data_IF_774724543138
#
_entry.id   IF_774724543138
#
_cell.length_a   1.000
_cell.length_b   1.000
_cell.length_c   1.000
_cell.angle_alpha   90.00
_cell.angle_beta   90.00
_cell.angle_gamma   90.00
#
_symmetry.space_group_name_H-M   'P 1'
#
loop_
_entity.id
_entity.type
_entity.pdbx_description
1 polymer ?
#
# COMPACT_ATOMS: atom_id res chain seq x y z
N UNK A 1 35.74 23.76 21.67
CA UNK A 1 35.06 25.36 22.65
C UNK A 1 34.82 24.61 24.18
N UNK A 2 35.45 25.10 25.62
CA UNK A 2 34.93 24.88 26.50
C UNK A 2 33.27 25.31 26.90
N UNK A 3 32.33 24.08 27.38
CA UNK A 3 30.97 24.29 27.56
C UNK A 3 31.14 25.39 28.32
N UNK A 4 29.90 26.54 28.25
CA UNK A 4 29.93 27.79 29.40
C UNK A 4 28.91 27.15 30.45
N UNK A 5 29.61 27.77 31.51
CA UNK A 5 28.67 27.58 33.16
C UNK A 5 26.80 27.54 32.74
N UNK A 6 26.83 28.93 32.17
CA UNK A 6 25.46 28.48 31.71
C UNK A 6 24.65 27.70 30.44
N UNK A 7 25.53 27.21 29.98
CA UNK A 7 25.06 26.06 28.83
C UNK A 7 25.27 24.74 29.92
N UNK A 8 25.73 24.04 30.92
CA UNK A 8 25.98 23.31 31.19
C UNK A 8 24.53 23.44 32.36
N UNK A 9 24.36 24.78 33.24
CA UNK A 9 22.98 24.91 33.72
C UNK A 9 21.81 24.53 32.97
N UNK A 10 21.49 25.19 31.70
CA UNK A 10 20.74 24.47 31.18
C UNK A 10 20.59 23.10 30.49
N UNK A 11 21.85 22.54 30.35
CA UNK A 11 22.05 21.03 29.77
C UNK A 11 20.87 20.37 31.42
N UNK A 12 21.53 20.66 32.85
CA UNK A 12 21.30 20.33 33.86
C UNK A 12 19.34 20.48 34.30
N UNK A 13 19.03 21.37 33.72
CA UNK A 13 17.74 21.91 33.44
C UNK A 13 16.15 21.19 32.46
N UNK A 14 17.13 20.54 31.55
CA UNK A 14 16.46 20.05 30.39
C UNK A 14 16.59 18.92 30.83
N UNK A 15 18.13 18.18 31.47
CA UNK A 15 17.55 16.86 32.14
C UNK A 15 16.26 16.77 32.95
N UNK A 16 16.79 17.82 34.22
CA UNK A 16 15.22 17.48 35.01
C UNK A 16 13.94 17.45 34.24
N UNK A 17 13.78 18.28 33.54
CA UNK A 17 12.42 18.39 33.23
C UNK A 17 12.37 17.46 32.34
N UNK A 18 13.33 17.11 31.19
CA UNK A 18 13.07 15.43 30.27
C UNK A 18 12.72 14.25 31.16
N UNK A 19 13.42 13.77 32.46
CA UNK A 19 13.32 13.48 33.37
C UNK A 19 11.84 12.96 34.11
N UNK A 20 11.63 14.16 35.21
CA UNK A 20 10.00 14.40 35.22
C UNK A 20 9.03 14.48 34.30
N UNK A 21 9.10 14.65 33.21
CA UNK A 21 8.03 14.26 32.16
C UNK A 21 8.49 12.82 31.81
N UNK A 22 9.20 12.13 31.92
CA UNK A 22 9.17 10.66 31.85
C UNK A 22 8.16 10.13 33.05
N UNK A 23 8.80 10.82 33.79
CA UNK A 23 8.23 10.12 34.78
C UNK A 23 6.80 10.14 35.34
N UNK A 24 5.89 11.32 34.69
CA UNK A 24 4.37 12.02 34.94
C UNK A 24 4.03 10.92 33.92
N UNK A 25 4.40 11.20 32.30
CA UNK A 25 3.79 10.06 31.36
C UNK A 25 3.80 8.65 32.29
N UNK A 26 4.90 7.86 32.51
CA UNK A 26 4.33 6.87 33.01
C UNK A 26 3.79 6.45 33.90
N UNK A 27 3.51 7.43 34.97
CA UNK A 27 2.40 7.38 35.93
C UNK A 27 0.84 7.59 35.45
N UNK A 28 1.03 8.29 34.41
CA UNK A 28 -0.32 8.49 33.71
C UNK A 28 -0.71 7.23 32.78
N UNK A 29 0.23 6.70 32.27
CA UNK A 29 -0.03 5.79 31.30
C UNK A 29 -0.67 4.35 32.30
N UNK A 30 -0.08 3.99 33.84
CA UNK A 30 0.26 3.06 34.02
C UNK A 30 -1.52 3.26 34.78
N UNK A 31 -2.08 4.13 35.42
CA UNK A 31 -3.44 4.43 35.60
C UNK A 31 -4.54 4.54 34.32
N UNK A 32 -4.26 5.02 33.26
CA UNK A 32 -5.12 4.65 32.01
C UNK A 32 -5.36 3.17 31.91
N UNK A 33 -4.02 2.23 32.10
CA UNK A 33 -4.31 1.02 32.18
C UNK A 33 -5.71 0.33 32.28
N UNK A 34 -5.60 0.87 33.73
CA UNK A 34 -7.32 0.05 34.83
C UNK A 34 -8.62 0.65 34.51
N UNK A 35 -8.32 1.91 33.80
CA UNK A 35 -9.55 2.44 33.26
C UNK A 35 -9.41 3.21 32.35
N UNK A 36 -9.31 2.42 31.26
CA UNK A 36 -8.99 3.23 29.42
C UNK A 36 -10.21 3.73 28.91
N UNK A 37 -10.38 4.94 28.92
CA UNK A 37 -10.98 5.79 27.97
C UNK A 37 -12.00 4.98 26.87
N UNK A 38 -13.04 4.95 26.37
CA UNK A 38 -13.43 4.68 24.92
C UNK A 38 -12.84 5.36 23.88
N UNK A 39 -13.10 4.44 23.13
CA UNK A 39 -11.81 4.54 21.61
C UNK A 39 -12.73 5.91 20.90
N UNK A 40 -12.55 6.82 20.17
CA UNK A 40 -12.89 7.97 19.35
C UNK A 40 -13.15 7.19 17.62
N UNK A 41 -14.25 7.47 17.66
CA UNK A 41 -14.63 7.07 15.87
C UNK A 41 -14.75 8.82 15.28
N UNK A 42 -13.61 8.40 14.24
CA UNK A 42 -12.93 9.55 13.31
C UNK A 42 -14.17 9.63 12.38
N UNK A 43 -15.00 10.60 11.49
CA UNK A 43 -15.30 10.80 10.50
C UNK A 43 -15.14 10.05 9.52
N UNK A 44 -13.78 9.22 9.33
CA UNK A 44 -13.24 8.90 8.17
C UNK A 44 -13.50 7.63 8.20
N UNK A 45 -14.35 7.00 9.10
CA UNK A 45 -13.80 5.26 9.70
C UNK A 45 -15.76 5.38 10.61
N UNK A 46 -16.60 4.23 10.09
CA UNK A 46 -17.63 3.73 10.56
C UNK A 46 -17.34 3.56 12.02
N UNK A 47 -16.10 2.90 12.30
CA UNK A 47 -15.59 2.12 13.45
C UNK A 47 -14.95 2.66 14.07
N UNK A 48 -14.95 2.68 15.66
CA UNK A 48 -14.10 3.24 16.42
C UNK A 48 -12.24 2.97 16.29
N UNK A 49 -11.43 3.65 16.60
CA UNK A 49 -9.90 2.99 16.51
C UNK A 49 -10.20 2.19 17.33
N UNK A 50 -8.65 1.45 17.12
CA UNK A 50 -8.44 0.20 17.73
C UNK A 50 -7.27 0.74 18.67
N UNK A 51 -7.17 0.51 19.88
CA UNK A 51 -6.30 0.65 20.99
C UNK A 51 -5.22 -0.36 20.95
N UNK A 52 -3.92 -0.36 21.25
CA UNK A 52 -2.07 -0.80 21.03
C UNK A 52 -2.61 -2.13 21.43
N UNK A 53 -3.36 -2.72 22.38
CA UNK A 53 -3.48 -4.05 22.85
C UNK A 53 -4.43 -4.59 22.14
N UNK A 54 -5.57 -4.20 21.13
CA UNK A 54 -6.77 -4.62 20.35
C UNK A 54 -5.95 -4.90 18.56
N UNK A 55 -4.67 -4.06 18.28
CA UNK A 55 -4.61 -4.47 17.23
C UNK A 55 -3.76 -6.12 17.19
N UNK A 56 -3.96 -6.28 16.05
CA UNK A 56 -3.55 -7.84 15.94
C UNK A 56 -2.37 -7.72 15.01
N UNK A 57 -1.32 -8.88 15.23
CA UNK A 57 0.02 -8.69 14.10
C UNK A 57 0.45 -10.12 13.32
N UNK A 58 0.86 -9.98 12.33
CA UNK A 58 1.22 -11.18 11.83
C UNK A 58 1.99 -12.61 12.48
N UNK A 59 2.52 -13.21 12.28
CA UNK A 59 3.63 -13.69 12.93
C UNK A 59 5.01 -13.34 11.93
N UNK A 60 5.52 -12.95 13.14
CA UNK A 60 6.88 -12.10 12.39
C UNK A 60 7.97 -12.55 13.28
N UNK A 61 9.45 -12.37 12.76
CA UNK A 61 10.58 -13.40 13.33
C UNK A 61 10.54 -14.41 11.85
N UNK A 62 12.04 -14.91 12.45
CA UNK A 62 12.22 -16.24 11.08
C UNK A 62 13.11 -17.32 12.29
N UNK A 63 12.52 -18.58 12.36
CA UNK A 63 11.91 -19.29 11.36
C UNK A 63 10.57 -18.47 11.01
N UNK A 64 9.72 -18.95 10.02
CA UNK A 64 8.54 -18.54 9.93
C UNK A 64 7.39 -19.41 8.75
N UNK A 65 6.44 -19.79 8.55
CA UNK A 65 5.90 -20.33 7.47
C UNK A 65 4.82 -19.11 7.59
N UNK A 66 4.70 -18.97 5.64
CA UNK A 66 3.46 -18.26 5.34
C UNK A 66 2.99 -18.82 4.00
N UNK A 67 1.60 -18.02 3.82
CA UNK A 67 1.41 -18.85 2.03
C UNK A 67 2.37 -17.89 0.80
N UNK A 68 2.51 -18.49 0.12
CA UNK A 68 3.59 -17.75 -0.91
C UNK A 68 2.58 -18.22 -2.63
N UNK A 69 2.90 -18.00 -3.64
CA UNK A 69 2.60 -18.52 -4.89
C UNK A 69 3.76 -19.16 -5.64
N UNK A 70 3.48 -20.59 -6.39
CA UNK A 70 4.10 -21.17 -7.15
C UNK A 70 4.62 -20.68 -8.51
N UNK A 71 6.00 -19.74 -8.78
CA UNK A 71 5.91 -19.01 -10.35
C UNK A 71 5.26 -19.69 -11.40
N UNK A 72 5.58 -20.93 -11.14
CA UNK A 72 5.27 -22.07 -12.13
C UNK A 72 4.09 -21.62 -12.10
N UNK A 73 3.21 -22.57 -11.77
CA UNK A 73 1.20 -22.48 -11.35
C UNK A 73 0.57 -21.07 -11.80
N UNK A 74 1.25 -19.96 -11.32
CA UNK A 74 0.85 -18.41 -11.44
C UNK A 74 1.36 -18.29 -12.89
N UNK A 75 2.19 -18.38 -13.78
CA UNK A 75 2.21 -18.30 -15.04
C UNK A 75 1.42 -19.73 -15.79
N UNK A 76 1.17 -20.65 -15.61
CA UNK A 76 0.56 -21.16 -16.10
C UNK A 76 -0.97 -20.91 -16.38
N UNK A 77 -1.22 -20.48 -15.07
CA UNK A 77 -2.65 -20.25 -14.74
C UNK A 77 -3.03 -19.02 -15.31
N UNK A 78 -2.14 -17.95 -15.67
CA UNK A 78 -1.99 -16.63 -16.72
C UNK A 78 -2.28 -17.03 -18.09
N UNK A 79 -1.31 -18.01 -18.66
CA UNK A 79 -1.43 -18.14 -19.93
C UNK A 79 -2.88 -19.31 -20.31
N UNK A 80 -3.30 -19.58 -19.41
CA UNK A 80 -4.84 -20.43 -19.79
C UNK A 80 -5.96 -19.75 -19.64
N UNK A 81 -5.78 -18.65 -19.15
CA UNK A 81 -6.46 -17.84 -18.72
C UNK A 81 -6.58 -16.35 -19.88
N UNK A 82 -5.53 -16.34 -20.47
CA UNK A 82 -5.24 -15.51 -22.31
C UNK A 82 -5.48 -16.25 -22.99
N UNK A 83 -5.40 -17.73 -23.24
CA UNK A 83 -5.98 -18.47 -24.27
C UNK A 83 -7.38 -18.18 -24.18
N UNK A 84 -8.08 -18.49 -23.36
CA UNK A 84 -9.22 -18.44 -22.99
C UNK A 84 -9.64 -19.49 -22.70
N UNK A 85 -8.88 -20.71 -22.02
CA UNK A 85 -9.16 -22.10 -21.13
C UNK A 85 -9.75 -21.88 -20.22
N UNK A 86 -9.51 -21.12 -19.21
CA UNK A 86 -10.11 -20.91 -18.19
C UNK A 86 -10.31 -19.33 -17.79
N UNK A 87 -11.74 -18.93 -17.20
CA UNK A 87 -11.66 -17.86 -16.58
C UNK A 87 -11.25 -16.96 -15.58
N UNK A 88 -10.82 -15.79 -15.47
CA UNK A 88 -10.05 -14.93 -15.22
C UNK A 88 -10.69 -15.16 -13.66
N UNK A 89 -11.97 -15.22 -13.25
CA UNK A 89 -12.63 -15.50 -11.98
C UNK A 89 -12.11 -16.28 -11.13
N UNK A 90 -11.76 -17.07 -11.80
CA UNK A 90 -11.28 -18.50 -10.84
C UNK A 90 -9.76 -17.80 -9.44
N UNK A 91 -9.69 -17.26 -10.48
CA UNK A 91 -7.93 -16.29 -9.41
C UNK A 91 -9.07 -15.47 -8.08
N UNK A 92 -10.05 -15.34 -8.28
CA UNK A 92 -10.60 -14.82 -7.00
C UNK A 92 -11.59 -15.63 -6.26
N UNK A 93 -12.17 -16.93 -6.70
CA UNK A 93 -12.70 -18.39 -5.92
C UNK A 93 -11.99 -19.47 -5.64
N UNK A 94 -10.47 -19.27 -6.35
CA UNK A 94 -9.64 -20.39 -5.91
C UNK A 94 -8.57 -19.84 -5.84
N UNK A 95 -7.41 -20.99 -4.88
CA UNK A 95 -6.29 -20.29 -4.53
C UNK A 95 -5.38 -20.69 -5.65
N UNK A 96 -4.96 -20.33 -6.70
CA UNK A 96 -5.03 -20.65 -7.82
C UNK A 96 -3.12 -21.15 -7.54
N UNK A 97 -1.96 -21.90 -7.28
CA UNK A 97 -1.16 -21.59 -7.09
C UNK A 97 -0.51 -21.50 -5.98
N UNK A 98 -1.73 -21.21 -4.97
CA UNK A 98 -0.73 -21.05 -3.53
C UNK A 98 -0.83 -22.26 -2.66
N UNK A 99 0.84 -22.43 -1.98
CA UNK A 99 1.67 -22.97 -1.71
C UNK A 99 2.65 -22.56 0.10
N UNK A 100 3.02 -23.71 0.63
CA UNK A 100 3.57 -22.80 1.75
C UNK A 100 4.59 -22.41 1.49
N UNK A 101 5.62 -21.82 2.06
CA UNK A 101 6.92 -21.04 2.38
C UNK A 101 7.25 -21.01 3.56
N UNK A 102 9.06 -20.97 3.55
CA UNK A 102 9.23 -21.32 4.74
C UNK A 102 9.57 -19.44 4.51
N UNK A 103 9.92 -18.46 5.64
CA UNK A 103 10.96 -17.64 5.55
C UNK A 103 12.09 -17.89 6.72
N UNK A 104 13.54 -17.58 6.31
CA UNK A 104 14.55 -18.45 6.94
C UNK A 104 15.58 -17.27 7.02
N UNK A 105 17.18 -17.55 8.06
CA UNK A 105 17.52 -16.61 7.88
C UNK A 105 18.86 -17.55 7.65
N UNK A 106 19.63 -17.21 6.80
CA UNK A 106 20.61 -17.54 6.28
C UNK A 106 22.05 -16.70 6.11
N UNK A 107 23.42 -16.40 6.49
CA UNK A 107 24.34 -16.16 6.36
C UNK A 107 23.87 -14.20 6.59
N UNK A 108 22.93 -13.94 7.54
CA UNK A 108 22.42 -12.30 7.60
C UNK A 108 21.51 -12.11 6.59
N UNK A 109 21.12 -12.81 5.74
CA UNK A 109 20.49 -12.37 5.02
C UNK A 109 18.86 -13.54 4.73
N UNK A 110 17.54 -13.05 4.85
CA UNK A 110 16.42 -13.47 4.77
C UNK A 110 16.14 -14.46 3.53
N UNK A 111 15.67 -15.62 3.50
CA UNK A 111 15.16 -16.04 2.40
C UNK A 111 13.69 -16.93 2.47
N UNK A 112 13.42 -16.92 1.78
CA UNK A 112 11.71 -17.63 1.12
C UNK A 112 11.73 -18.34 0.77
N UNK A 113 11.64 -19.88 1.01
CA UNK A 113 11.95 -21.41 0.53
C UNK A 113 10.93 -22.28 0.48
N UNK A 114 10.40 -22.36 -1.01
CA UNK A 114 8.99 -22.73 -1.23
C UNK A 114 9.36 -24.11 -1.87
N UNK A 115 8.41 -25.13 -1.81
CA UNK A 115 8.45 -26.51 -2.37
C UNK A 115 7.24 -26.79 -3.35
N UNK A 116 6.84 -26.26 -4.69
CA UNK A 116 5.48 -27.24 -5.39
C UNK A 116 5.42 -28.45 -5.33
N UNK A 117 4.45 -29.00 -5.46
CA UNK A 117 4.45 -30.81 -6.14
C UNK A 117 4.63 -30.83 -7.17
N UNK A 118 4.25 -29.76 -8.49
CA UNK A 118 4.59 -29.78 -9.72
C UNK A 118 5.87 -29.30 -10.31
N UNK A 119 5.97 -27.91 -9.68
CA UNK A 119 6.83 -27.14 -10.44
C UNK A 119 8.63 -27.34 -9.67
N UNK A 120 8.58 -28.29 -8.08
CA UNK A 120 9.52 -28.27 -7.61
C UNK A 120 10.21 -27.26 -6.91
N UNK A 121 11.23 -26.93 -6.44
CA UNK A 121 11.69 -26.58 -5.29
C UNK A 121 12.56 -24.69 -5.39
N UNK A 122 11.71 -23.73 -4.86
CA UNK A 122 12.24 -22.30 -5.23
C UNK A 122 12.93 -21.31 -4.27
N UNK A 123 13.63 -20.54 -4.20
CA UNK A 123 14.15 -19.56 -2.73
C UNK A 123 14.46 -18.37 -3.76
N UNK A 124 13.91 -17.60 -2.77
CA UNK A 124 13.98 -16.13 -3.43
C UNK A 124 14.82 -15.06 -2.23
N UNK A 125 15.53 -14.52 -2.37
CA UNK A 125 15.79 -14.06 -1.25
C UNK A 125 14.72 -12.43 -0.69
N UNK A 126 14.90 -12.06 0.38
CA UNK A 126 13.75 -11.36 0.57
C UNK A 126 14.44 -10.02 1.44
N UNK A 127 15.23 -10.27 2.04
CA UNK A 127 16.61 -9.30 2.38
C UNK A 127 17.35 -9.00 2.65
N UNK A 128 18.25 -8.53 2.42
CA UNK A 128 19.91 -8.66 2.46
C UNK A 128 20.19 -8.29 3.64
N UNK A 129 20.02 -7.81 4.67
CA UNK A 129 20.28 -7.62 6.03
C UNK A 129 19.06 -7.86 6.69
N UNK A 130 19.11 -8.95 7.68
CA UNK A 130 18.36 -9.98 8.81
C UNK A 130 18.08 -8.57 10.06
N UNK A 131 18.94 -7.76 10.09
CA UNK A 131 19.14 -6.81 11.16
C UNK A 131 18.12 -5.84 10.89
N UNK A 132 18.31 -5.16 9.97
CA UNK A 132 17.94 -4.31 9.43
C UNK A 132 15.95 -4.80 9.22
N UNK A 133 15.40 -5.78 9.00
CA UNK A 133 14.46 -6.39 8.60
C UNK A 133 13.91 -6.89 10.11
N UNK A 134 14.69 -7.23 11.20
CA UNK A 134 14.24 -7.20 12.47
C UNK A 134 14.05 -5.86 12.96
N UNK A 135 14.52 -5.21 12.98
CA UNK A 135 14.07 -3.75 12.97
C UNK A 135 12.99 -3.13 12.12
N UNK A 136 12.54 -3.33 11.35
CA UNK A 136 11.66 -2.95 10.68
C UNK A 136 10.02 -3.78 11.62
N UNK A 137 10.08 -4.83 11.25
CA UNK A 137 9.00 -5.78 11.82
C UNK A 137 8.61 -5.88 13.27
N UNK A 138 10.28 -5.13 14.28
CA UNK A 138 9.85 -4.72 15.50
C UNK A 138 9.13 -3.30 15.66
N UNK A 139 9.26 -2.18 14.70
CA UNK A 139 8.60 -1.28 14.51
C UNK A 139 6.99 -1.10 14.16
N UNK A 140 6.54 -2.53 13.67
CA UNK A 140 4.77 -2.53 13.16
C UNK A 140 4.42 -2.32 14.33
N UNK A 141 3.15 -1.34 14.10
CA UNK A 141 2.50 -0.97 14.86
C UNK A 141 1.05 -2.10 15.05
N UNK A 142 1.38 -3.33 14.77
CA UNK A 142 -0.05 -3.70 14.35
C UNK A 142 -1.06 -3.55 13.27
N UNK A 143 -1.56 -4.07 13.33
CA UNK A 143 -3.07 -3.62 11.69
C UNK A 143 -3.75 -2.71 12.48
N UNK A 144 -4.21 -2.29 11.65
CA UNK A 144 -4.65 -0.94 11.85
C UNK A 144 -6.44 -1.28 11.95
N UNK A 145 -7.60 -0.58 11.48
CA UNK A 145 -8.58 -0.84 11.23
C UNK A 145 -8.93 -1.72 10.09
N UNK A 146 -10.06 -2.87 10.66
CA UNK A 146 -10.71 -3.23 9.74
C UNK A 146 -11.23 -2.80 8.56
N UNK A 147 -10.93 -3.28 7.52
CA UNK A 147 -11.86 -2.68 6.07
C UNK A 147 -13.02 -2.88 6.46
N UNK A 148 -13.85 -1.93 6.10
CA UNK A 148 -15.91 -1.77 5.79
C UNK A 148 -15.91 -0.90 4.93
N UNK A 149 -17.02 -1.52 4.04
CA UNK A 149 -18.08 -1.30 3.53
C UNK A 149 -17.30 -1.10 1.76
N UNK A 150 -16.84 -2.27 1.37
CA UNK A 150 -15.72 -2.56 0.54
C UNK A 150 -15.58 -4.23 -0.23
N UNK A 151 -17.42 -4.82 0.50
CA UNK A 151 -16.98 -5.92 0.11
C UNK A 151 -17.50 -6.11 -1.65
N UNK A 152 -18.08 -5.47 -1.95
CA UNK A 152 -18.14 -5.02 -3.75
C UNK A 152 -17.24 -5.11 -4.23
N UNK A 153 -15.58 -4.25 -3.67
CA UNK A 153 -14.65 -3.86 -4.05
C UNK A 153 -13.63 -4.05 -3.93
N UNK A 154 -12.92 -4.47 -2.80
CA UNK A 154 -11.91 -5.44 -2.22
C UNK A 154 -11.87 -7.21 -2.25
N UNK A 155 -12.56 -7.12 -2.66
CA UNK A 155 -12.83 -8.92 -2.28
C UNK A 155 -12.38 -9.66 -4.25
N UNK A 156 -10.97 -9.54 -3.43
CA UNK A 156 -9.70 -10.24 -4.62
C UNK A 156 -9.22 -11.64 -4.21
N UNK A 157 -9.88 -12.65 -3.72
CA UNK A 157 -9.63 -14.00 -2.97
C UNK A 157 -8.63 -13.73 -2.20
N UNK A 158 -7.62 -14.55 -2.37
CA UNK A 158 -6.22 -14.34 -1.71
C UNK A 158 -5.56 -13.18 -1.11
N UNK A 159 -6.24 -12.21 -2.53
CA UNK A 159 -5.05 -10.91 -2.40
C UNK A 159 -6.73 -9.84 -1.81
N UNK A 160 -7.32 -10.14 -1.17
CA UNK A 160 -8.49 -9.67 -0.31
C UNK A 160 -7.91 -8.58 0.51
N UNK A 161 -8.32 -7.36 0.62
CA UNK A 161 -7.61 -6.11 1.36
C UNK A 161 -8.41 -6.10 2.78
N UNK A 162 -8.32 -6.78 3.71
CA UNK A 162 -8.70 -6.76 5.38
C UNK A 162 -8.38 -5.78 5.90
N UNK A 163 -7.42 -4.48 5.96
CA UNK A 163 -6.91 -4.10 6.93
C UNK A 163 -6.29 -2.97 6.19
N UNK A 164 -6.60 -1.45 6.60
CA UNK A 164 -5.96 -0.65 6.18
C UNK A 164 -6.13 1.02 6.66
N UNK A 165 -5.28 2.31 6.70
CA UNK A 165 -5.32 3.40 7.01
C UNK A 165 -6.56 4.16 5.90
N UNK A 166 -6.27 3.91 4.53
CA UNK A 166 -6.56 4.83 3.50
C UNK A 166 -5.84 4.03 2.56
N UNK A 167 -6.24 4.83 1.07
CA UNK A 167 -5.75 3.95 -0.04
C UNK A 167 -4.98 5.18 -0.83
N UNK A 168 -3.96 4.65 -1.54
CA UNK A 168 -3.88 5.49 -2.76
C UNK A 168 -4.39 4.82 -3.87
N UNK A 169 -5.18 5.23 -4.71
CA UNK A 169 -5.85 4.99 -5.78
C UNK A 169 -5.34 4.92 -6.68
N UNK A 170 -4.54 4.18 -7.78
CA UNK A 170 -3.94 4.54 -8.64
C UNK A 170 -4.72 4.41 -10.09
N UNK A 171 -4.74 5.12 -10.76
CA UNK A 171 -6.03 5.02 -12.17
C UNK A 171 -5.16 5.46 -13.44
N UNK A 172 -4.66 3.92 -14.25
CA UNK A 172 -4.37 4.00 -15.50
C UNK A 172 -5.30 4.60 -16.79
N UNK A 173 -5.26 5.61 -16.54
CA UNK A 173 -6.15 6.23 -17.96
C UNK A 173 -6.09 6.12 -19.11
N UNK A 174 -4.75 5.61 -19.53
CA UNK A 174 -4.48 5.07 -20.87
C UNK A 174 -3.59 4.22 -20.59
N UNK A 175 -2.94 2.87 -21.33
CA UNK A 175 -2.01 2.31 -21.68
C UNK A 175 -1.24 3.29 -22.80
N UNK A 176 -1.36 3.87 -23.42
CA UNK A 176 -0.71 4.74 -24.56
C UNK A 176 0.63 5.94 -23.70
N UNK A 177 1.75 5.74 -24.10
CA UNK A 177 2.47 6.68 -24.15
C UNK A 177 3.43 7.42 -25.37
N UNK A 178 3.99 8.72 -25.17
CA UNK A 178 4.40 9.62 -26.00
C UNK A 178 6.18 9.15 -25.87
N UNK A 179 6.06 8.42 -24.61
CA UNK A 179 7.46 7.92 -24.64
C UNK A 179 7.88 6.65 -24.41
N UNK A 180 8.93 5.65 -24.62
CA UNK A 180 9.49 4.57 -24.81
C UNK A 180 10.90 4.32 -23.98
N UNK A 181 10.79 4.47 -22.45
CA UNK A 181 11.60 4.38 -21.48
C UNK A 181 12.18 2.47 -21.40
N UNK A 182 13.41 2.23 -21.87
CA UNK A 182 14.26 0.94 -21.00
C UNK A 182 13.48 0.50 -20.17
N UNK A 183 13.34 1.38 -19.12
CA UNK A 183 12.75 0.77 -17.77
C UNK A 183 11.77 0.75 -17.51
N UNK A 184 10.84 0.58 -18.58
CA UNK A 184 9.20 0.93 -18.00
C UNK A 184 8.72 0.09 -17.88
N UNK A 185 8.09 -0.49 -16.79
CA UNK A 185 7.42 -1.37 -15.93
C UNK A 185 6.23 -1.69 -16.49
N UNK A 186 5.47 -0.73 -17.09
CA UNK A 186 4.19 -0.60 -17.48
C UNK A 186 4.03 -1.35 -19.24
N UNK A 187 4.89 -1.40 -19.70
CA UNK A 187 5.47 -1.69 -20.95
C UNK A 187 4.56 -1.26 -22.41
N UNK A 188 4.17 0.32 -21.56
CA UNK A 188 2.68 0.53 -22.05
C UNK A 188 2.32 0.34 -23.54
N UNK A 189 3.53 0.78 -24.32
CA UNK A 189 3.15 0.58 -26.35
C UNK A 189 3.91 -0.71 -26.56
N UNK A 190 3.90 -1.69 -25.96
CA UNK A 190 4.18 -2.99 -26.44
C UNK A 190 3.22 -4.06 -26.43
N UNK A 191 1.51 -4.12 -25.65
CA UNK A 191 0.75 -4.51 -25.97
C UNK A 191 -0.34 -4.27 -26.88
N UNK A 192 -0.56 -5.24 -27.60
CA UNK A 192 -1.53 -5.35 -29.02
C UNK A 192 -2.36 -4.81 -28.82
N UNK A 193 -3.08 -4.34 -27.82
CA UNK A 193 -4.30 -3.75 -27.66
C UNK A 193 -4.15 -2.00 -27.43
N UNK A 194 -5.19 -1.42 -27.09
CA UNK A 194 -5.12 0.08 -26.63
C UNK A 194 -6.36 0.03 -25.47
N UNK A 195 -6.04 0.08 -24.31
CA UNK A 195 -6.53 0.34 -22.69
C UNK A 195 -6.92 2.15 -23.21
N UNK A 196 -8.10 2.23 -23.10
CA UNK A 196 -8.21 3.50 -23.01
C UNK A 196 -9.65 4.10 -22.23
N UNK A 197 -9.53 4.20 -20.74
CA UNK A 197 -10.75 4.81 -20.13
C UNK A 197 -11.90 5.81 -20.95
N UNK A 198 -13.00 5.10 -20.47
CA UNK A 198 -14.15 6.30 -20.90
C UNK A 198 -14.46 7.31 -19.69
N UNK A 199 -15.05 8.48 -20.31
CA UNK A 199 -15.82 9.20 -18.74
C UNK A 199 -16.26 8.66 -17.86
N UNK A 200 -17.16 7.87 -18.53
CA UNK A 200 -18.00 6.96 -17.36
C UNK A 200 -17.39 6.08 -16.35
N UNK A 201 -16.36 5.65 -16.77
CA UNK A 201 -15.83 4.64 -16.26
C UNK A 201 -15.04 4.74 -15.40
N UNK A 202 -14.05 6.43 -15.88
CA UNK A 202 -13.32 7.59 -14.94
C UNK A 202 -14.51 7.84 -13.83
N UNK A 203 -15.29 8.26 -13.89
CA UNK A 203 -16.56 8.80 -12.75
C UNK A 203 -16.71 7.66 -11.98
N UNK A 204 -17.17 6.27 -12.58
CA UNK A 204 -17.41 5.06 -11.62
C UNK A 204 -16.55 4.63 -11.02
N UNK A 205 -14.89 4.79 -11.03
CA UNK A 205 -13.86 4.40 -10.47
C UNK A 205 -13.68 5.32 -9.24
N UNK A 206 -13.84 6.63 -9.56
CA UNK A 206 -13.23 7.80 -8.90
C UNK A 206 -14.83 7.38 -7.40
N UNK A 207 -16.13 7.21 -7.86
CA UNK A 207 -17.01 7.42 -6.81
C UNK A 207 -17.12 5.95 -6.41
N UNK A 208 -17.23 4.75 -6.67
CA UNK A 208 -17.00 3.65 -5.76
C UNK A 208 -15.61 3.62 -4.81
N UNK A 209 -14.68 4.40 -5.11
CA UNK A 209 -13.52 4.45 -4.15
C UNK A 209 -13.66 4.99 -3.25
N UNK A 210 -14.40 6.41 -3.51
CA UNK A 210 -15.01 7.15 -2.33
C UNK A 210 -15.77 6.20 -1.24
N UNK A 211 -16.77 5.62 -1.61
CA UNK A 211 -17.81 4.65 -0.64
C UNK A 211 -16.86 3.77 0.18
N UNK A 212 -15.54 3.52 0.35
CA UNK A 212 -14.70 2.64 1.12
C UNK A 212 -14.79 2.71 2.54
N UNK A 213 -14.24 2.36 3.47
CA UNK A 213 -14.08 2.85 4.99
C UNK A 213 -13.19 1.83 5.18
N UNK A 214 -12.16 2.21 5.73
CA UNK A 214 -11.66 3.82 6.86
C UNK A 214 -10.77 4.16 5.22
N UNK A 215 -11.34 5.39 5.21
CA UNK A 215 -10.44 6.51 4.20
C UNK A 215 -9.85 7.89 5.03
N UNK A 216 -9.01 7.74 5.83
CA UNK A 216 -8.45 8.65 6.26
C UNK A 216 -7.83 9.75 5.80
N UNK A 217 -7.30 9.42 4.68
CA UNK A 217 -6.53 9.88 3.05
C UNK A 217 -6.66 9.09 2.44
N UNK A 218 -7.74 9.75 1.29
CA UNK A 218 -7.88 9.04 0.25
C UNK A 218 -7.38 10.04 -0.78
N UNK A 219 -6.52 8.97 -1.42
CA UNK A 219 -5.78 10.20 -2.71
C UNK A 219 -5.61 8.87 -3.89
N UNK A 220 -5.64 9.96 -4.98
CA UNK A 220 -5.68 9.49 -6.30
C UNK A 220 -4.50 9.79 -7.02
N UNK A 221 -3.88 8.48 -7.42
CA UNK A 221 -2.70 9.16 -8.63
C UNK A 221 -2.94 9.00 -10.21
N UNK A 222 -3.46 9.47 -10.89
CA UNK A 222 -3.80 9.32 -12.47
C UNK A 222 -2.28 8.82 -12.90
N UNK A 223 -1.98 7.78 -13.65
CA UNK A 223 -1.21 7.18 -14.36
C UNK A 223 -1.60 6.86 -15.64
N UNK A 224 -1.15 5.35 -16.21
CA UNK A 224 -0.94 5.02 -17.47
C UNK A 224 -0.08 5.02 -17.92
N UNK A 225 0.11 4.30 -19.62
CA UNK A 225 1.76 5.07 -20.67
C UNK A 225 2.03 6.37 -19.99
N UNK A 226 1.01 7.62 -20.50
CA UNK A 226 1.12 8.56 -20.59
C UNK A 226 -0.20 9.54 -19.95
N UNK A 227 -0.89 9.53 -18.27
CA UNK A 227 -1.91 10.23 -18.21
C UNK A 227 -2.29 11.44 -19.03
N UNK A 228 -1.29 12.20 -19.35
CA UNK A 228 -1.94 13.67 -20.47
C UNK A 228 -2.30 12.94 -21.88
N UNK A 229 -1.91 11.69 -21.71
CA UNK A 229 -2.61 11.23 -23.67
C UNK A 229 -3.97 11.07 -23.52
N UNK A 230 -4.68 10.73 -22.06
CA UNK A 230 -5.88 10.80 -22.14
C UNK A 230 -6.60 11.93 -22.51
N UNK A 231 -7.67 12.00 -23.46
CA UNK A 231 -8.10 13.35 -23.31
C UNK A 231 -9.32 13.99 -21.76
N UNK A 232 -9.72 13.26 -21.19
CA UNK A 232 -10.30 12.86 -19.90
C UNK A 232 -9.23 13.51 -18.90
N UNK A 233 -8.08 13.78 -19.16
CA UNK A 233 -6.79 13.42 -17.81
C UNK A 233 -7.44 15.32 -17.16
N UNK A 234 -7.72 16.37 -17.64
CA UNK A 234 -8.01 17.20 -17.14
C UNK A 234 -9.32 17.26 -16.25
N UNK A 235 -10.29 16.65 -17.08
CA UNK A 235 -11.34 16.28 -16.15
C UNK A 235 -11.48 15.42 -15.00
N UNK A 236 -10.76 14.24 -15.22
CA UNK A 236 -10.53 13.57 -13.89
C UNK A 236 -9.92 14.36 -12.79
N UNK A 237 -8.66 14.66 -13.11
CA UNK A 237 -7.78 15.84 -11.66
C UNK A 237 -9.14 17.11 -11.39
N UNK A 238 -9.99 17.52 -11.88
CA UNK A 238 -11.46 18.35 -11.75
C UNK A 238 -12.59 17.33 -10.55
N UNK A 239 -12.74 16.26 -11.61
CA UNK A 239 -13.53 15.65 -10.74
C UNK A 239 -13.73 15.01 -9.81
N UNK A 240 -12.30 14.60 -9.12
CA UNK A 240 -11.41 13.97 -7.60
C UNK A 240 -11.33 14.74 -6.99
N UNK A 241 -10.70 16.29 -7.43
CA UNK A 241 -10.65 17.35 -6.48
C UNK A 241 -12.08 17.34 -6.02
N UNK A 242 -13.29 17.66 -6.73
CA UNK A 242 -14.62 17.83 -6.88
C UNK A 242 -15.42 16.79 -5.68
N UNK A 243 -14.94 15.33 -6.06
CA UNK A 243 -15.46 14.47 -5.01
C UNK A 243 -14.51 14.76 -3.75
N UNK A 244 -13.50 15.15 -3.36
CA UNK A 244 -13.12 15.35 -2.18
C UNK A 244 -11.94 14.88 -1.45
N UNK A 245 -11.41 13.92 -3.03
CA UNK A 245 -10.11 13.49 -2.74
C UNK A 245 -9.06 13.95 -1.61
N UNK A 246 -7.90 13.96 -1.02
CA UNK A 246 -7.11 14.67 -0.32
C UNK A 246 -5.93 14.99 -0.62
N UNK A 247 -5.35 14.33 -2.12
CA UNK A 247 -4.57 14.39 -2.91
C UNK A 247 -4.84 14.08 -4.06
N UNK A 248 -4.58 14.63 -4.73
CA UNK A 248 -4.65 14.31 -6.53
C UNK A 248 -3.40 14.52 -7.39
N UNK A 249 -2.78 13.58 -7.90
CA UNK A 249 -1.67 13.63 -8.41
C UNK A 249 -1.60 13.00 -9.69
N UNK A 250 -0.55 13.17 -10.32
CA UNK A 250 -0.34 12.51 -11.73
C UNK A 250 1.25 11.74 -11.78
N UNK A 251 1.03 10.95 -12.07
CA UNK A 251 2.71 10.25 -13.02
C UNK A 251 2.80 10.18 -13.89
N UNK A 252 3.49 11.83 -14.55
CA UNK A 252 3.79 12.29 -15.39
C UNK A 252 4.75 12.39 -16.59
N UNK A 253 5.39 12.32 -17.38
CA UNK A 253 6.68 12.48 -18.43
C UNK A 253 6.51 13.95 -18.13
N UNK A 254 5.38 14.71 -18.11
CA UNK A 254 5.45 16.29 -18.65
C UNK A 254 5.75 16.97 -19.89
N UNK A 255 5.38 16.15 -20.85
CA UNK A 255 5.83 16.65 -22.77
C UNK A 255 4.21 17.28 -22.55
N UNK A 256 4.06 16.79 -22.67
CA UNK A 256 2.52 17.67 -23.20
C UNK A 256 2.57 19.16 -22.54
N UNK A 257 3.03 19.10 -21.29
CA UNK A 257 2.95 20.58 -20.53
C UNK A 257 3.86 21.30 -21.19
N UNK A 258 4.72 21.01 -21.74
CA UNK A 258 6.24 21.26 -22.21
C UNK A 258 6.13 22.13 -23.66
N UNK A 259 5.24 20.92 -24.24
CA UNK A 259 4.85 21.37 -25.54
C UNK A 259 3.68 22.41 -25.91
N UNK A 260 2.58 22.87 -25.16
CA UNK A 260 1.59 23.64 -25.00
C UNK A 260 1.32 23.81 -23.86
N UNK A 261 1.19 25.95 -23.83
CA UNK A 261 0.81 26.46 -23.15
C UNK A 261 -0.79 26.23 -23.25
N UNK A 262 -1.63 26.54 -23.70
CA UNK A 262 -2.88 26.03 -23.97
C UNK A 262 -3.12 24.97 -23.03
N UNK A 263 -2.63 23.61 -23.18
CA UNK A 263 -2.71 22.57 -21.94
C UNK A 263 -2.41 23.02 -20.81
N UNK A 264 -1.24 23.84 -20.33
CA UNK A 264 -1.12 24.28 -19.21
C UNK A 264 -2.06 25.34 -18.70
N UNK A 265 -3.28 25.60 -19.58
CA UNK A 265 -4.28 26.61 -19.14
C UNK A 265 -5.53 26.01 -18.78
N UNK A 266 -5.85 24.46 -19.17
CA UNK A 266 -6.87 24.16 -18.76
C UNK A 266 -6.89 23.94 -17.72
#
# INVERSE_FOLDING_TARGET
MPVSTGTRVLKCVDQVVSFTAGIAFDTIHFFNKYHPNPSFTPKWSDKPLLKSWQKSKPNLGWPRQTDSLCPGCVKEARERIIKGEQQYRTLITEKVGEIKAQIVERDGQVWMVKDCPIHGHFEDIMAIDSKFLAWIEKNFPGRDLPAHNDKDLHNHGSSTIRHGRGSVLTVDLTNRCNMMCDPCFMDANQVGFVHELGWEEITEILDNAMKIKPKRQMSVQFSGGEPTMSPYFVDAVRYARKLGYNSVQAATNGIEFAKSKEFCQR
#
